data_IF_800201857506
#
_entry.id   IF_800201857506
#
_cell.length_a   1.000
_cell.length_b   1.000
_cell.length_c   1.000
_cell.angle_alpha   90.00
_cell.angle_beta   90.00
_cell.angle_gamma   90.00
#
_symmetry.space_group_name_H-M   'P 1'
#
loop_
_entity.id
_entity.type
_entity.pdbx_description
1 polymer ?
#
# COMPACT_ATOMS: atom_id res chain seq x y z
N UNK A 1 -2.26 19.79 -17.07
CA UNK A 1 -3.45 18.79 -16.53
C UNK A 1 -3.15 17.83 -15.95
N UNK A 2 -3.00 18.06 -14.09
CA UNK A 2 -3.14 17.20 -13.17
C UNK A 2 -1.60 16.09 -13.13
N UNK A 3 -0.91 15.78 -12.35
CA UNK A 3 -0.56 14.80 -12.01
C UNK A 3 -0.16 15.14 -10.35
N UNK A 4 -1.65 14.55 -9.50
CA UNK A 4 -1.86 15.17 -8.09
C UNK A 4 -1.47 13.53 -7.31
N UNK A 5 0.00 13.61 -7.35
CA UNK A 5 0.49 12.77 -6.53
C UNK A 5 0.16 12.74 -5.17
N UNK A 6 -1.17 12.15 -4.82
CA UNK A 6 -1.54 11.89 -3.43
C UNK A 6 -0.86 10.77 -2.54
N UNK A 7 0.30 11.01 -2.23
CA UNK A 7 1.07 10.79 -0.58
C UNK A 7 0.07 10.85 0.40
N UNK A 8 -1.17 10.13 0.53
CA UNK A 8 -1.97 9.83 1.71
C UNK A 8 -0.68 9.23 2.61
N UNK A 9 -0.08 10.12 3.06
CA UNK A 9 0.34 10.03 4.92
C UNK A 9 -1.08 9.79 5.68
N UNK A 10 -0.98 8.41 6.34
CA UNK A 10 -2.27 8.54 7.15
C UNK A 10 -1.66 9.44 8.46
N UNK A 11 -2.69 10.43 8.35
CA UNK A 11 -2.60 11.22 9.59
C UNK A 11 -2.92 10.13 10.90
N UNK A 12 -2.43 9.26 11.34
CA UNK A 12 -2.71 8.61 12.82
C UNK A 12 -2.82 10.14 13.58
N UNK A 13 -4.14 10.14 14.09
CA UNK A 13 -4.07 10.41 15.10
C UNK A 13 -3.34 11.00 16.22
N UNK A 14 -3.28 12.11 16.49
CA UNK A 14 -3.02 13.18 17.37
C UNK A 14 -3.08 12.20 18.94
N UNK A 15 -1.55 12.26 19.23
CA UNK A 15 -1.47 11.86 20.50
C UNK A 15 -2.27 11.89 21.35
N UNK A 16 -2.96 10.54 22.12
CA UNK A 16 -4.24 10.74 23.23
C UNK A 16 -2.87 10.95 24.38
N UNK A 17 -2.77 12.40 24.78
CA UNK A 17 -2.44 13.30 25.71
C UNK A 17 -3.88 12.96 26.69
N UNK A 18 -3.70 12.25 27.07
CA UNK A 18 -4.93 11.24 28.12
C UNK A 18 -4.56 12.54 29.46
N UNK A 19 -4.72 13.73 29.16
CA UNK A 19 -4.82 14.53 30.25
C UNK A 19 -6.31 14.97 30.53
N UNK A 20 -6.33 14.65 31.96
CA UNK A 20 -7.59 14.18 33.04
C UNK A 20 -7.55 13.13 33.32
N UNK A 21 -7.36 12.63 34.56
CA UNK A 21 -7.45 13.43 35.93
C UNK A 21 -6.78 12.46 37.38
N UNK A 22 -5.90 13.44 37.75
CA UNK A 22 -6.51 14.52 39.37
C UNK A 22 -5.33 15.32 40.08
N UNK A 23 -5.38 16.21 39.92
CA UNK A 23 -4.74 17.16 40.98
C UNK A 23 -4.67 16.36 41.83
N UNK A 24 -3.45 15.61 42.57
CA UNK A 24 -2.80 15.48 44.37
C UNK A 24 -2.11 15.87 44.40
N UNK A 25 -2.10 17.56 44.32
CA UNK A 25 -1.10 18.36 45.14
C UNK A 25 -0.26 17.69 46.30
N UNK A 26 1.08 17.40 45.97
CA UNK A 26 1.48 16.74 47.41
C UNK A 26 2.62 17.90 47.44
N UNK A 27 2.61 18.94 48.13
CA UNK A 27 3.78 19.86 48.64
C UNK A 27 4.80 19.14 49.88
N UNK A 28 5.82 18.89 49.53
CA UNK A 28 6.70 18.04 50.59
C UNK A 28 7.84 17.68 50.39
N UNK A 29 9.15 18.43 49.52
CA UNK A 29 10.47 18.33 49.72
C UNK A 29 11.07 17.29 49.63
N UNK A 30 11.30 16.44 48.37
CA UNK A 30 12.80 16.24 47.81
C UNK A 30 13.38 16.58 46.13
N UNK A 31 13.72 17.46 46.43
CA UNK A 31 14.59 18.14 45.71
C UNK A 31 15.79 17.41 45.73
N UNK A 32 15.92 15.96 45.21
CA UNK A 32 17.35 15.68 45.60
C UNK A 32 17.50 13.41 44.80
N UNK A 33 16.07 13.43 44.46
CA UNK A 33 16.22 11.76 44.31
C UNK A 33 16.41 11.93 42.81
N UNK A 34 17.72 11.83 42.66
CA UNK A 34 18.80 11.52 41.69
C UNK A 34 18.31 10.82 40.80
N UNK A 35 18.34 10.55 39.45
CA UNK A 35 18.18 9.62 38.44
C UNK A 35 18.72 8.37 38.23
N UNK A 36 17.97 7.53 39.56
CA UNK A 36 18.12 6.28 39.56
C UNK A 36 17.98 5.56 39.23
N UNK A 37 18.20 4.35 37.87
CA UNK A 37 17.68 3.80 37.14
C UNK A 37 17.15 2.55 38.02
N UNK A 38 16.48 2.11 37.47
CA UNK A 38 15.52 0.59 38.30
C UNK A 38 16.12 -0.16 38.33
N UNK A 39 16.16 -1.14 39.47
CA UNK A 39 17.28 -1.98 39.70
C UNK A 39 16.50 -3.17 38.57
N UNK A 40 17.65 -4.26 38.14
CA UNK A 40 16.92 -5.32 37.69
C UNK A 40 15.42 -5.82 37.95
N UNK A 41 15.56 -6.65 38.99
CA UNK A 41 14.03 -6.92 39.95
C UNK A 41 12.92 -5.72 40.08
N UNK A 42 12.86 -4.54 40.13
CA UNK A 42 12.01 -3.57 40.00
C UNK A 42 11.78 -3.74 38.25
N UNK A 43 12.57 -3.57 37.48
CA UNK A 43 12.61 -4.19 35.78
C UNK A 43 11.70 -5.29 35.63
N UNK A 44 12.20 -6.42 36.12
CA UNK A 44 11.77 -7.45 35.92
C UNK A 44 10.38 -7.49 36.69
N UNK A 45 9.84 -6.98 37.53
CA UNK A 45 8.13 -6.89 38.40
C UNK A 45 7.30 -6.11 37.10
N UNK A 46 7.64 -5.03 36.59
CA UNK A 46 7.54 -4.17 35.55
C UNK A 46 7.25 -4.98 34.26
N UNK A 47 7.85 -5.45 34.07
CA UNK A 47 7.82 -6.51 32.82
C UNK A 47 6.52 -7.47 32.71
N UNK A 48 6.77 -8.22 33.71
CA UNK A 48 5.75 -9.63 34.15
C UNK A 48 4.41 -8.81 34.29
N UNK A 49 4.27 -7.47 34.85
CA UNK A 49 3.06 -6.93 34.71
C UNK A 49 2.59 -6.00 33.37
N UNK A 50 3.68 -5.72 32.32
CA UNK A 50 3.27 -4.96 31.36
C UNK A 50 2.73 -6.53 30.43
N UNK A 51 3.30 -7.81 30.81
CA UNK A 51 2.84 -8.78 29.90
C UNK A 51 1.23 -8.94 30.13
N UNK A 52 0.90 -8.97 31.75
CA UNK A 52 -0.93 -9.39 32.13
C UNK A 52 -1.42 -7.97 31.66
N UNK A 53 -0.73 -6.87 31.12
CA UNK A 53 -1.54 -5.65 30.99
C UNK A 53 -1.09 -4.92 30.34
N UNK A 54 -1.08 -4.05 28.86
CA UNK A 54 -0.33 -2.74 28.47
C UNK A 54 -0.86 -1.80 28.77
N UNK A 55 -2.19 -1.43 29.07
CA UNK A 55 -2.76 -0.47 29.96
C UNK A 55 -2.47 -0.08 31.24
N UNK A 56 -1.46 0.53 31.86
CA UNK A 56 -1.99 0.95 33.34
C UNK A 56 -2.89 1.96 33.88
N UNK A 57 -3.66 0.89 34.40
CA UNK A 57 -4.56 1.74 35.33
C UNK A 57 -4.44 2.30 36.54
N UNK A 58 -5.48 3.35 37.15
CA UNK A 58 -4.91 4.30 38.12
C UNK A 58 -4.18 3.47 39.11
N UNK A 59 -5.27 2.34 40.19
CA UNK A 59 -5.13 1.82 40.55
C UNK A 59 -4.12 1.10 41.27
N UNK A 60 -3.95 0.34 39.56
CA UNK A 60 -2.93 -0.98 39.43
C UNK A 60 -1.82 -0.26 39.65
N UNK A 61 -1.39 1.14 38.87
CA UNK A 61 0.10 2.34 38.95
C UNK A 61 0.15 2.35 40.36
N UNK A 62 -0.86 2.70 41.66
CA UNK A 62 -0.57 3.16 42.75
C UNK A 62 -0.25 1.95 43.69
N UNK A 63 -0.83 0.34 43.25
CA UNK A 63 -0.08 -0.86 43.65
C UNK A 63 1.49 -1.36 43.29
N UNK A 64 1.57 -1.01 42.39
CA UNK A 64 3.50 -1.41 41.50
C UNK A 64 3.58 -0.01 42.44
N UNK A 65 3.39 1.27 42.77
CA UNK A 65 4.60 2.13 43.00
C UNK A 65 4.59 1.71 44.54
N UNK A 66 3.77 1.59 45.39
CA UNK A 66 4.23 0.89 46.66
C UNK A 66 4.83 -0.53 46.55
N UNK A 67 4.36 -1.67 45.79
CA UNK A 67 4.89 -2.76 46.67
C UNK A 67 6.54 -2.43 45.70
N UNK A 68 6.84 -1.49 44.64
CA UNK A 68 8.52 -1.18 44.15
C UNK A 68 8.93 -0.51 45.12
N UNK A 69 8.07 0.26 45.75
CA UNK A 69 9.06 1.71 46.23
C UNK A 69 9.45 3.11 45.64
N UNK A 70 8.50 3.19 44.20
CA UNK A 70 8.93 4.06 43.28
C UNK A 70 7.77 5.17 43.24
N UNK A 71 8.24 6.38 43.01
CA UNK A 71 6.95 7.01 42.67
C UNK A 71 6.24 6.69 41.44
N UNK A 72 4.74 6.84 41.42
CA UNK A 72 3.84 6.81 40.81
C UNK A 72 3.98 6.84 39.12
N UNK A 73 4.68 8.30 38.86
CA UNK A 73 5.47 9.07 37.87
C UNK A 73 6.20 7.82 36.97
N UNK A 74 7.40 7.67 37.91
CA UNK A 74 8.07 6.54 37.93
C UNK A 74 7.50 5.25 36.94
N UNK A 75 6.59 4.81 37.28
CA UNK A 75 5.76 3.44 37.09
C UNK A 75 5.17 4.01 35.65
N UNK A 76 4.29 5.37 35.62
CA UNK A 76 4.12 6.07 34.36
C UNK A 76 5.30 6.29 33.11
N UNK A 77 6.19 7.01 33.43
CA UNK A 77 7.17 6.69 32.29
C UNK A 77 7.57 5.27 31.73
N UNK A 78 7.78 4.82 32.71
CA UNK A 78 8.44 3.14 32.56
C UNK A 78 7.64 2.97 31.50
N UNK A 79 6.34 2.88 32.12
CA UNK A 79 5.04 2.40 30.78
C UNK A 79 5.08 2.85 29.71
N UNK A 80 5.28 4.04 29.67
CA UNK A 80 5.57 4.40 28.06
C UNK A 80 6.47 4.04 27.55
N UNK A 81 7.80 4.36 28.07
CA UNK A 81 8.67 4.07 27.26
C UNK A 81 9.08 2.18 26.96
N UNK A 82 8.15 1.47 27.39
CA UNK A 82 7.93 0.40 27.61
C UNK A 82 6.90 0.19 26.26
N UNK A 83 6.04 1.07 25.96
CA UNK A 83 5.44 1.12 25.10
C UNK A 83 5.75 1.69 23.24
N UNK A 84 6.31 2.52 23.40
CA UNK A 84 7.37 3.00 22.73
C UNK A 84 8.37 2.17 21.76
N UNK A 85 8.86 1.70 22.84
CA UNK A 85 9.90 0.21 22.61
C UNK A 85 9.27 -0.58 22.18
N UNK A 86 8.41 -0.73 21.98
CA UNK A 86 7.15 -2.16 21.97
C UNK A 86 6.91 -1.79 20.61
N UNK A 87 6.16 -0.95 19.52
CA UNK A 87 6.05 -0.23 18.96
C UNK A 87 6.72 -0.11 18.14
N UNK A 88 8.08 0.42 18.17
CA UNK A 88 9.40 0.48 17.53
C UNK A 88 9.92 -0.82 16.30
N UNK A 89 9.46 -1.92 17.18
CA UNK A 89 9.98 -3.14 17.30
C UNK A 89 8.61 -3.96 16.36
N UNK A 90 7.51 -3.25 16.40
CA UNK A 90 6.55 -4.25 15.93
C UNK A 90 6.89 -3.11 14.11
N UNK A 91 7.13 -1.92 14.33
CA UNK A 91 7.38 -1.37 12.83
C UNK A 91 8.79 -1.84 12.23
N UNK A 92 9.81 -2.10 13.05
CA UNK A 92 10.84 -2.75 12.33
C UNK A 92 10.49 -4.39 11.64
N UNK A 93 9.52 -5.23 12.55
CA UNK A 93 9.34 -6.42 11.93
C UNK A 93 8.25 -6.32 10.29
N UNK A 94 7.29 -5.10 10.58
CA UNK A 94 6.28 -5.16 9.50
C UNK A 94 7.45 -4.17 8.24
N UNK A 95 8.12 -3.49 8.41
CA UNK A 95 9.17 -2.96 7.64
C UNK A 95 9.58 -4.36 6.71
N UNK A 96 10.64 -4.92 7.42
CA UNK A 96 11.02 -6.10 7.26
C UNK A 96 10.38 -7.22 6.56
N UNK A 97 9.23 -7.15 6.84
CA UNK A 97 8.11 -8.04 6.35
C UNK A 97 7.53 -7.71 4.77
N UNK A 98 7.46 -5.97 4.74
CA UNK A 98 6.53 -5.63 3.22
C UNK A 98 8.16 -5.67 2.64
N UNK A 99 9.28 -5.13 3.27
CA UNK A 99 10.24 -5.57 1.86
C UNK A 99 10.65 -6.51 1.44
N UNK A 100 10.41 -7.49 2.03
CA UNK A 100 10.67 -9.20 1.34
C UNK A 100 9.67 -9.33 0.39
N UNK A 101 8.21 -8.42 0.62
CA UNK A 101 7.04 -9.00 -0.05
C UNK A 101 7.43 -8.10 -1.61
N UNK A 102 7.93 -6.90 -1.17
CA UNK A 102 8.24 -5.75 -2.50
C UNK A 102 9.42 -6.32 -2.96
N UNK A 103 10.22 -7.03 -2.55
CA UNK A 103 11.69 -7.79 -3.25
C UNK A 103 10.94 -8.83 -4.23
N UNK A 104 10.09 -9.80 -4.01
CA UNK A 104 9.80 -10.84 -4.43
C UNK A 104 9.00 -10.16 -5.65
N UNK A 105 8.22 -9.70 -5.64
CA UNK A 105 7.26 -9.04 -6.51
C UNK A 105 8.15 -8.47 -7.38
N UNK A 106 8.81 -7.71 -7.05
CA UNK A 106 9.96 -6.66 -7.78
C UNK A 106 10.83 -8.00 -8.66
N UNK A 107 11.29 -9.28 -8.11
CA UNK A 107 11.68 -10.20 -8.73
C UNK A 107 10.96 -10.75 -10.25
N UNK A 108 9.89 -11.07 -9.58
CA UNK A 108 9.05 -11.66 -10.92
C UNK A 108 8.61 -10.63 -11.88
N UNK A 109 8.54 -9.21 -11.73
CA UNK A 109 8.01 -8.20 -12.67
C UNK A 109 9.16 -8.52 -13.48
N UNK A 110 10.61 -8.08 -13.25
CA UNK A 110 12.05 -7.67 -13.47
C UNK A 110 12.19 -9.40 -14.59
N UNK A 111 11.51 -10.41 -13.57
CA UNK A 111 11.77 -11.93 -15.03
C UNK A 111 10.47 -11.98 -16.06
N UNK A 112 9.30 -11.38 -15.71
CA UNK A 112 7.96 -11.00 -16.63
C UNK A 112 8.58 -10.16 -17.28
N UNK A 113 9.13 -9.08 -17.72
CA UNK A 113 9.90 -7.84 -18.42
C UNK A 113 10.79 -8.55 -19.21
N UNK A 114 12.15 -9.17 -18.68
CA UNK A 114 12.73 -10.22 -19.76
C UNK A 114 12.11 -11.09 -20.38
N UNK A 115 10.95 -11.49 -20.22
CA UNK A 115 10.05 -12.82 -21.06
C UNK A 115 9.51 -11.90 -21.93
N UNK A 116 8.54 -10.87 -21.99
CA UNK A 116 8.51 -10.15 -22.73
C UNK A 116 8.90 -9.20 -23.92
N UNK A 117 10.26 -8.80 -22.65
CA UNK A 117 11.47 -8.29 -24.07
C UNK A 117 12.04 -9.40 -25.26
N UNK A 118 11.62 -10.48 -24.80
CA UNK A 118 12.47 -12.07 -25.84
C UNK A 118 11.59 -12.30 -26.41
N UNK A 119 9.78 -11.94 -25.97
CA UNK A 119 8.50 -12.52 -26.96
C UNK A 119 8.62 -11.42 -27.84
N UNK A 120 9.26 -9.74 -27.74
CA UNK A 120 8.85 -8.96 -28.50
C UNK A 120 10.04 -9.17 -29.69
N UNK A 121 11.33 -9.61 -29.40
CA UNK A 121 12.11 -9.53 -30.60
C UNK A 121 11.77 -10.98 -31.58
N UNK A 122 11.72 -11.55 -31.00
CA UNK A 122 11.17 -12.98 -31.58
C UNK A 122 9.96 -12.85 -32.59
N UNK A 123 8.61 -11.75 -32.25
CA UNK A 123 7.76 -11.55 -33.00
C UNK A 123 8.27 -10.27 -33.81
N UNK A 124 9.36 -9.73 -33.91
CA UNK A 124 9.82 -8.95 -34.44
C UNK A 124 10.65 -9.94 -35.94
N UNK A 125 11.66 -10.57 -35.44
CA UNK A 125 12.32 -11.63 -36.31
C UNK A 125 11.11 -12.24 -37.17
N UNK A 126 10.08 -12.65 -36.99
CA UNK A 126 9.22 -13.83 -37.64
C UNK A 126 8.43 -12.65 -38.53
N UNK A 127 8.17 -11.09 -37.96
CA UNK A 127 7.72 -10.49 -38.83
C UNK A 127 8.58 -9.87 -40.18
N UNK A 128 10.17 -9.98 -39.72
CA UNK A 128 10.70 -9.75 -40.58
C UNK A 128 11.03 -10.99 -42.05
N UNK A 129 10.93 -12.24 -41.54
CA UNK A 129 10.71 -13.30 -42.41
C UNK A 129 9.98 -13.63 -43.12
N UNK A 130 8.36 -13.39 -42.81
CA UNK A 130 6.95 -13.54 -43.73
C UNK A 130 7.49 -12.30 -44.89
N UNK A 131 7.71 -12.93 -45.81
CA UNK A 131 7.78 -12.01 -47.17
C UNK A 131 5.84 -11.92 -47.28
N UNK A 132 5.71 -10.31 -46.80
CA UNK A 132 4.64 -9.76 -47.75
C UNK A 132 4.55 -10.25 -49.52
N UNK A 133 4.09 -11.20 -49.80
CA UNK A 133 3.79 -11.53 -50.73
C UNK A 133 2.02 -10.82 -50.79
N UNK A 134 2.24 -10.12 -51.37
CA UNK A 134 0.94 -9.28 -51.63
C UNK A 134 0.87 -9.77 -53.04
N UNK A 135 -0.51 -10.59 -53.12
CA UNK A 135 -0.80 -11.32 -54.00
C UNK A 135 -1.12 -10.45 -55.14
N UNK A 136 -0.70 -10.02 -55.72
CA UNK A 136 -1.22 -8.79 -56.83
C UNK A 136 -1.95 -9.87 -57.62
N UNK A 137 -3.21 -10.22 -57.65
CA UNK A 137 -4.43 -10.41 -58.37
C UNK A 137 -4.56 -9.39 -59.95
N UNK A 138 -3.44 -9.18 -60.57
CA UNK A 138 -3.50 -8.94 -62.09
C UNK A 138 -3.17 -9.49 -62.74
N UNK A 139 -3.85 -10.59 -63.34
CA UNK A 139 -3.48 -11.39 -64.56
C UNK A 139 -3.96 -12.48 -64.72
N UNK A 140 -4.99 -12.38 -65.59
CA UNK A 140 -5.15 -12.34 -67.46
C UNK A 140 -6.67 -11.53 -67.81
N UNK A 141 -7.09 -10.82 -68.53
CA UNK A 141 -7.68 -10.39 -69.28
C UNK A 141 -7.17 -10.90 -70.64
N UNK A 142 -7.67 -12.09 -71.05
CA UNK A 142 -8.14 -12.54 -73.05
C UNK A 142 -8.45 -13.70 -72.57
N UNK A 143 -9.86 -14.00 -72.92
CA UNK A 143 -10.35 -15.12 -73.26
C UNK A 143 -12.03 -14.80 -73.87
N UNK A 144 -12.26 -14.22 -74.49
CA UNK A 144 -13.41 -14.46 -75.70
C UNK A 144 -14.99 -14.60 -75.22
N UNK A 145 -15.84 -13.81 -76.16
CA UNK A 145 -16.93 -13.77 -76.37
C UNK A 145 -17.97 -14.26 -75.83
N UNK A 146 -19.09 -13.71 -75.03
CA UNK A 146 -20.69 -14.21 -75.80
C UNK A 146 -21.87 -13.56 -75.02
N UNK A 147 -22.43 -12.32 -76.05
CA UNK A 147 -23.42 -11.61 -75.30
C UNK A 147 -24.67 -12.24 -75.04
N UNK A 148 -24.93 -12.14 -74.17
CA UNK A 148 -26.67 -12.05 -73.93
C UNK A 148 -27.44 -10.96 -72.76
N UNK A 149 -28.45 -10.69 -74.05
CA UNK A 149 -29.34 -10.05 -73.34
C UNK A 149 -30.18 -9.75 -73.01
N UNK A 150 -30.60 -9.55 -71.60
CA UNK A 150 -31.88 -9.76 -70.92
C UNK A 150 -32.05 -8.19 -70.93
N UNK A 151 -33.47 -8.08 -70.51
CA UNK A 151 -34.21 -6.73 -70.71
C UNK A 151 -35.37 -7.21 -69.51
N UNK A 152 -35.12 -5.06 -68.69
CA UNK A 152 -36.32 -4.90 -67.86
C UNK A 152 -36.51 -5.12 -66.43
N UNK A 153 -36.80 -4.72 -65.36
CA UNK A 153 -37.76 -4.11 -65.08
C UNK A 153 -37.76 -3.19 -63.73
N UNK A 154 -38.38 -2.11 -64.09
CA UNK A 154 -38.21 -0.93 -63.07
C UNK A 154 -39.21 -1.44 -61.62
N UNK A 155 -38.82 -0.14 -60.85
CA UNK A 155 -39.83 -0.47 -59.58
C UNK A 155 -39.17 -0.32 -58.62
N UNK A 156 -38.98 1.01 -58.18
CA UNK A 156 -39.35 2.62 -57.65
C UNK A 156 -39.86 1.72 -56.09
N UNK A 157 -39.29 2.62 -55.00
CA UNK A 157 -39.84 3.56 -53.88
C UNK A 157 -38.39 4.03 -53.32
N UNK A 158 -38.68 5.64 -52.80
CA UNK A 158 -38.11 5.98 -51.81
C UNK A 158 -38.42 6.05 -50.10
N UNK A 159 -37.28 6.13 -49.32
CA UNK A 159 -37.55 7.23 -48.63
C UNK A 159 -36.96 7.76 -47.91
N UNK A 160 -36.63 9.28 -47.25
CA UNK A 160 -35.62 9.76 -46.38
C UNK A 160 -35.59 9.38 -44.93
N UNK A 161 -34.49 9.79 -44.84
CA UNK A 161 -34.05 10.01 -42.96
C UNK A 161 -32.82 10.72 -42.53
N UNK A 162 -32.44 12.14 -43.47
CA UNK A 162 -31.12 12.77 -42.69
C UNK A 162 -31.34 12.96 -41.34
N UNK A 163 -30.50 12.85 -40.85
CA UNK A 163 -30.16 14.66 -39.28
C UNK A 163 -29.86 13.17 -38.09
N UNK A 164 -29.07 14.04 -37.18
CA UNK A 164 -28.46 15.28 -36.83
C UNK A 164 -27.07 15.54 -36.10
N UNK A 165 -26.22 15.71 -36.10
CA UNK A 165 -25.39 16.65 -36.06
C UNK A 165 -25.56 17.48 -34.68
N UNK A 166 -24.40 16.48 -33.27
CA UNK A 166 -24.71 17.44 -32.05
C UNK A 166 -23.42 18.22 -31.79
N UNK A 167 -23.87 19.39 -31.37
CA UNK A 167 -22.98 20.29 -30.44
C UNK A 167 -23.05 20.47 -28.96
#
# INVERSE_FOLDING_TARGET
>A
MSFSTGLDVCEDHMTNHNHGEDELSDDGSQAGEKKRRLNMEQVKTLEKNFELGNKLEPERKMQLARALGLQPRQIAIWFQNRRARWKTKQLEKDYDLLKRQFEAVKAENDALQAHNHKLHAEILALKSREPTESINLNKETEGSSNKVKIRNKAGYFNDDGSGSHLH
#
